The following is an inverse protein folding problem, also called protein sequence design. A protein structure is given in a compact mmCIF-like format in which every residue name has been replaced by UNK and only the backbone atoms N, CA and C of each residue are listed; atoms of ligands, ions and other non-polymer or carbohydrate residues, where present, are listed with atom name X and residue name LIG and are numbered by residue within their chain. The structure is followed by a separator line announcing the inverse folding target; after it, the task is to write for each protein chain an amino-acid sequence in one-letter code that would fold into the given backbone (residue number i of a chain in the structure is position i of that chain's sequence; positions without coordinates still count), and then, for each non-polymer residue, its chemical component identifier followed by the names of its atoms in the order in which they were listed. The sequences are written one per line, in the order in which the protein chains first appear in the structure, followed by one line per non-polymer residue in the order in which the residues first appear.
data_IF_378093916261
#
_entry.id   IF_378093916261
#
_cell.length_a   1.000
_cell.length_b   1.000
_cell.length_c   1.000
_cell.angle_alpha   90.00
_cell.angle_beta   90.00
_cell.angle_gamma   90.00
#
_symmetry.space_group_name_H-M   'P 1'
#
loop_
_entity.id
_entity.type
_entity.pdbx_description
1 polymer ?
#
# COMPACT_ATOMS: atom_id res chain seq x y z
N UNK A 1 0.37 6.02 -2.51
CA UNK A 1 1.38 5.08 -2.81
C UNK A 1 1.69 6.37 -3.22
N UNK A 2 3.08 6.07 -3.88
CA UNK A 2 4.22 6.68 -4.66
C UNK A 2 5.61 6.15 -4.65
N UNK A 3 6.47 6.40 -5.66
CA UNK A 3 7.67 5.96 -5.51
C UNK A 3 8.82 5.68 -4.13
N UNK A 4 9.64 5.09 -3.75
CA UNK A 4 10.04 5.42 -2.47
C UNK A 4 11.36 6.68 -2.66
N UNK A 5 11.49 7.45 -1.34
CA UNK A 5 11.95 8.63 -1.43
C UNK A 5 11.08 9.37 -1.74
N UNK A 6 10.11 9.68 -2.12
CA UNK A 6 9.13 10.17 -2.31
C UNK A 6 8.44 11.89 -1.12
N UNK A 7 8.38 10.87 0.20
CA UNK A 7 8.11 11.82 1.18
C UNK A 7 7.04 11.35 2.09
N UNK A 8 6.06 9.88 1.84
CA UNK A 8 5.14 9.30 2.11
C UNK A 8 5.39 9.46 4.06
N UNK A 9 6.47 8.41 4.62
CA UNK A 9 6.42 8.26 5.44
C UNK A 9 6.65 9.84 6.15
N UNK A 10 7.15 10.66 5.35
CA UNK A 10 7.59 12.17 6.15
C UNK A 10 6.05 12.91 6.57
N UNK A 11 5.29 12.57 5.22
CA UNK A 11 3.82 13.21 5.24
C UNK A 11 3.03 12.64 6.64
N UNK A 12 3.12 11.00 6.82
CA UNK A 12 3.21 10.31 8.33
C UNK A 12 3.50 11.35 9.55
N UNK A 13 4.50 11.40 9.35
CA UNK A 13 4.76 11.96 10.48
C UNK A 13 4.31 13.38 10.43
N UNK A 14 4.71 14.42 9.73
CA UNK A 14 3.57 15.16 9.63
C UNK A 14 2.50 15.81 10.38
N UNK A 15 1.68 14.81 9.70
CA UNK A 15 0.15 14.42 10.37
C UNK A 15 0.05 14.12 11.84
N UNK A 16 1.03 13.24 12.30
CA UNK A 16 1.48 12.90 13.52
C UNK A 16 1.63 13.65 14.64
N UNK A 17 2.23 14.93 13.87
CA UNK A 17 2.81 16.48 14.50
C UNK A 17 4.11 15.72 15.26
N UNK A 18 5.03 14.90 14.80
CA UNK A 18 6.35 14.28 14.68
C UNK A 18 6.99 15.17 14.18
N UNK A 19 6.70 15.56 13.00
CA UNK A 19 7.52 16.76 12.12
C UNK A 19 7.36 18.09 11.81
N UNK A 20 7.42 19.31 11.98
CA UNK A 20 6.72 20.58 11.25
C UNK A 20 6.72 20.57 9.98
N UNK A 21 5.81 20.98 9.15
CA UNK A 21 5.78 21.48 7.67
C UNK A 21 7.22 22.72 7.38
N UNK A 22 7.52 22.36 6.16
CA UNK A 22 8.54 23.37 5.93
C UNK A 22 7.55 24.80 5.67
N UNK A 23 6.03 24.36 4.88
CA UNK A 23 5.44 25.59 4.85
C UNK A 23 3.79 24.87 5.13
N UNK A 24 3.31 26.00 5.39
CA UNK A 24 2.00 25.68 5.62
C UNK A 24 1.40 25.12 6.95
N UNK A 25 0.17 24.70 6.89
CA UNK A 25 -0.01 23.99 8.49
C UNK A 25 -1.06 22.43 8.12
N UNK A 26 -0.90 21.79 9.14
CA UNK A 26 -1.94 20.67 9.34
C UNK A 26 -2.41 21.32 10.39
N UNK A 27 -4.22 20.91 10.66
CA UNK A 27 -4.93 20.87 11.34
C UNK A 27 -5.69 19.78 11.35
N UNK A 28 -6.05 18.61 12.45
CA UNK A 28 -6.72 17.77 12.91
C UNK A 28 -7.80 18.51 13.93
N UNK A 29 -8.71 18.13 13.36
CA UNK A 29 -10.37 17.77 14.09
C UNK A 29 -10.36 17.88 15.75
N UNK A 30 -11.10 18.41 16.19
CA UNK A 30 -10.82 18.42 17.74
C UNK A 30 -11.08 16.91 18.12
N UNK A 31 -11.51 16.32 17.81
CA UNK A 31 -12.27 14.89 17.96
C UNK A 31 -11.76 13.96 17.56
N UNK A 32 -10.88 13.86 17.02
CA UNK A 32 -9.56 13.10 16.21
C UNK A 32 -8.56 12.24 17.05
N UNK A 33 -9.15 11.24 16.91
CA UNK A 33 -8.46 10.22 17.44
C UNK A 33 -6.86 9.40 17.00
N UNK A 34 -6.03 9.54 16.89
CA UNK A 34 -5.13 8.49 15.80
C UNK A 34 -4.33 7.44 16.44
N UNK A 35 -4.60 6.38 15.55
CA UNK A 35 -3.65 5.53 15.93
C UNK A 35 -2.73 5.18 14.59
N UNK A 36 -1.53 4.62 15.65
CA UNK A 36 -0.83 4.59 14.37
C UNK A 36 -0.15 2.87 14.20
N UNK A 37 -0.57 2.38 13.23
CA UNK A 37 0.87 0.84 13.19
C UNK A 37 1.98 1.05 12.27
N UNK A 38 3.45 1.18 13.04
CA UNK A 38 4.21 1.09 12.92
C UNK A 38 4.96 -0.07 12.64
N UNK A 39 5.87 -0.48 11.56
CA UNK A 39 6.93 -1.77 11.61
C UNK A 39 7.63 -2.39 12.96
N UNK A 40 7.69 -1.71 13.73
CA UNK A 40 8.38 -1.73 15.21
C UNK A 40 7.36 -2.05 16.42
N UNK A 41 6.71 -2.83 16.76
CA UNK A 41 5.54 -3.17 17.73
C UNK A 41 6.43 -3.00 19.57
N UNK A 42 6.74 -1.18 19.36
CA UNK A 42 7.18 -1.16 20.97
C UNK A 42 6.69 -0.98 21.74
N UNK A 43 5.07 -1.29 21.89
CA UNK A 43 4.59 -0.83 22.67
C UNK A 43 3.68 -2.41 23.70
N UNK A 44 4.39 -3.06 23.29
CA UNK A 44 3.93 -4.72 23.90
C UNK A 44 5.07 -5.39 25.01
N UNK A 45 4.43 -5.48 26.28
CA UNK A 45 5.28 -6.10 27.63
C UNK A 45 5.55 -7.73 27.19
N UNK A 46 6.78 -7.62 26.90
CA UNK A 46 7.76 -9.16 26.66
C UNK A 46 7.34 -10.00 27.80
N UNK A 47 7.73 -9.48 28.55
CA UNK A 47 7.68 -10.59 29.98
C UNK A 47 6.07 -11.02 30.07
N UNK A 48 5.28 -10.68 29.91
CA UNK A 48 3.64 -10.82 29.88
C UNK A 48 3.39 -11.85 29.40
N UNK A 49 2.58 -12.50 29.57
CA UNK A 49 1.66 -13.55 28.64
C UNK A 49 0.44 -12.28 28.03
N UNK A 50 0.09 -13.35 26.50
CA UNK A 50 -1.25 -12.20 25.47
C UNK A 50 -2.07 -12.08 26.33
N UNK A 51 -2.63 -13.24 27.25
CA UNK A 51 -4.18 -12.56 28.35
C UNK A 51 -3.71 -11.70 29.10
N UNK A 52 -2.55 -11.13 29.79
CA UNK A 52 -2.12 -10.46 30.76
C UNK A 52 -2.01 -8.77 29.97
N UNK A 53 -1.52 -9.03 28.62
CA UNK A 53 -1.18 -7.76 27.66
C UNK A 53 -2.91 -7.15 28.12
N UNK A 54 -3.57 -7.58 27.33
CA UNK A 54 -5.39 -7.43 27.07
C UNK A 54 -5.95 -7.32 28.41
N UNK A 55 -5.56 -7.70 29.41
CA UNK A 55 -6.45 -7.53 30.81
C UNK A 55 -6.06 -6.74 31.71
N UNK A 56 -4.72 -6.19 31.33
CA UNK A 56 -4.23 -4.99 32.28
C UNK A 56 -3.98 -3.67 31.70
N UNK A 57 -4.31 -3.59 30.20
CA UNK A 57 -4.18 -2.50 29.45
C UNK A 57 -5.32 -2.03 29.15
N UNK A 58 -6.35 -3.27 29.18
CA UNK A 58 -7.85 -2.32 29.04
C UNK A 58 -9.00 -2.65 30.06
N UNK A 59 -7.88 -3.04 31.19
CA UNK A 59 -8.81 -3.76 32.42
C UNK A 59 -10.28 -4.37 32.02
N UNK A 60 -10.13 -5.53 31.08
CA UNK A 60 -11.04 -6.58 30.63
C UNK A 60 -10.93 -7.87 31.87
N UNK A 61 -12.15 -8.60 31.88
CA UNK A 61 -12.22 -9.95 32.27
C UNK A 61 -11.63 -10.53 31.28
N UNK A 62 -11.43 -11.73 32.19
CA UNK A 62 -10.79 -12.89 31.44
C UNK A 62 -11.62 -13.63 30.33
N UNK A 63 -12.98 -13.42 30.15
CA UNK A 63 -13.54 -14.00 29.26
C UNK A 63 -13.80 -12.51 28.31
N UNK A 64 -13.96 -11.53 28.32
CA UNK A 64 -13.99 -10.44 27.65
C UNK A 64 -12.62 -10.61 26.93
N UNK A 65 -11.15 -10.66 27.76
CA UNK A 65 -10.04 -10.64 26.71
C UNK A 65 -9.76 -11.99 25.90
N UNK A 66 -10.46 -12.92 26.33
CA UNK A 66 -10.34 -14.17 25.27
C UNK A 66 -11.23 -14.13 24.13
N UNK A 67 -12.40 -13.22 24.35
CA UNK A 67 -13.25 -13.05 23.22
C UNK A 67 -12.17 -12.24 22.39
N UNK A 68 -12.04 -10.84 22.70
CA UNK A 68 -11.52 -10.35 21.63
C UNK A 68 -9.84 -10.83 20.88
N UNK A 69 -9.04 -11.63 21.67
CA UNK A 69 -7.99 -12.31 21.13
C UNK A 69 -8.63 -13.65 20.45
N UNK A 70 -9.46 -14.50 20.47
CA UNK A 70 -10.43 -15.27 19.52
C UNK A 70 -10.48 -14.25 18.52
N UNK A 71 -10.96 -12.98 18.04
CA UNK A 71 -11.24 -12.58 16.72
C UNK A 71 -9.96 -12.21 15.82
N UNK A 72 -8.48 -12.18 16.83
CA UNK A 72 -7.54 -11.89 16.37
C UNK A 72 -6.39 -13.62 16.15
N UNK A 73 -7.24 -14.31 16.55
CA UNK A 73 -6.64 -15.82 16.01
C UNK A 73 -5.75 -16.58 17.18
N UNK A 74 -5.79 -16.02 18.48
CA UNK A 74 -5.51 -16.37 19.94
C UNK A 74 -6.37 -17.13 20.54
N UNK A 75 -6.27 -18.66 20.22
CA UNK A 75 -7.04 -19.69 20.93
C UNK A 75 -6.63 -20.54 21.69
N UNK A 76 -7.15 -21.31 22.44
CA UNK A 76 -6.64 -21.96 23.41
C UNK A 76 -5.80 -21.90 24.69
N UNK A 77 -4.45 -22.40 24.34
CA UNK A 77 -3.46 -22.73 24.86
C UNK A 77 -2.10 -20.77 24.09
N UNK A 78 -1.98 -20.58 23.14
CA UNK A 78 -2.09 -19.16 22.53
C UNK A 78 -2.18 -18.17 23.82
N UNK A 79 -3.46 -17.48 24.21
CA UNK A 79 -3.24 -16.74 25.10
C UNK A 79 -2.17 -17.00 26.46
N UNK A 80 -1.84 -17.63 27.03
CA UNK A 80 -0.96 -17.90 27.94
C UNK A 80 0.68 -17.87 27.48
N UNK A 81 0.73 -17.76 25.97
CA UNK A 81 2.09 -17.66 25.67
C UNK A 81 2.78 -16.33 26.30
N UNK A 82 4.22 -16.48 26.40
CA UNK A 82 4.73 -15.05 26.93
C UNK A 82 5.25 -14.58 25.30
N UNK A 83 4.90 -12.94 25.77
CA UNK A 83 4.84 -12.14 24.65
C UNK A 83 6.80 -12.41 24.07
N UNK A 84 7.35 -12.29 24.49
CA UNK A 84 8.58 -12.57 23.59
C UNK A 84 9.12 -14.13 22.83
N UNK A 85 8.04 -14.60 23.33
CA UNK A 85 8.31 -15.82 22.53
C UNK A 85 7.33 -16.11 21.52
N UNK A 86 6.46 -15.46 20.99
CA UNK A 86 5.70 -15.25 19.98
C UNK A 86 6.40 -14.59 18.94
N UNK A 87 6.21 -15.70 17.48
CA UNK A 87 6.22 -14.85 16.29
C UNK A 87 6.33 -13.81 16.31
N UNK A 88 7.07 -13.13 14.43
CA UNK A 88 6.96 -11.67 14.65
C UNK A 88 5.47 -11.56 14.35
N UNK A 89 5.03 -12.09 13.46
CA UNK A 89 3.11 -12.07 12.99
C UNK A 89 2.31 -12.09 14.10
N UNK A 90 2.93 -13.31 15.02
CA UNK A 90 1.71 -13.37 16.29
C UNK A 90 1.87 -11.93 17.57
N UNK A 91 3.10 -11.62 17.51
CA UNK A 91 3.00 -9.87 17.76
C UNK A 91 2.53 -9.03 17.54
N UNK A 92 2.79 -9.19 15.84
CA UNK A 92 2.01 -7.61 15.26
C UNK A 92 0.45 -7.90 15.39
N UNK A 93 -0.20 -9.46 15.41
CA UNK A 93 -1.47 -9.20 15.74
C UNK A 93 -1.65 -8.74 16.78
N UNK A 94 -1.73 -9.29 18.17
CA UNK A 94 -0.95 -8.87 19.32
C UNK A 94 -1.46 -7.03 19.66
N UNK A 95 -0.81 -6.67 18.72
CA UNK A 95 -0.16 -5.00 18.30
C UNK A 95 -1.20 -4.51 17.59
N UNK A 96 -1.84 -5.18 16.61
CA UNK A 96 -3.07 -4.57 16.16
C UNK A 96 -4.18 -4.55 16.98
N UNK A 97 -4.43 -5.81 17.66
CA UNK A 97 -5.75 -6.31 18.26
C UNK A 97 -5.56 -4.46 19.63
N UNK A 98 -4.61 -4.42 19.99
CA UNK A 98 -4.04 -3.19 20.94
C UNK A 98 -5.04 -2.36 20.11
N UNK A 99 -4.18 -1.95 19.15
CA UNK A 99 -4.13 -1.04 18.51
C UNK A 99 -5.50 -0.89 18.24
N UNK A 100 -6.44 -1.43 17.89
CA UNK A 100 -7.73 -1.50 17.64
C UNK A 100 -8.58 -1.55 19.08
N UNK A 101 -8.62 -1.51 19.93
CA UNK A 101 -9.34 -1.69 21.19
C UNK A 101 -8.82 -0.04 21.76
N UNK A 102 -7.71 0.27 21.33
CA UNK A 102 -7.52 1.93 22.36
C UNK A 102 -8.83 3.01 21.13
N UNK A 103 -9.32 1.95 20.21
CA UNK A 103 -10.50 3.14 19.95
C UNK A 103 -10.25 4.20 19.40
N UNK A 104 -8.99 4.34 18.21
CA UNK A 104 -8.84 5.08 17.49
C UNK A 104 -10.33 5.52 16.08
N UNK A 105 -10.31 6.92 15.65
CA UNK A 105 -11.24 6.63 14.56
C UNK A 105 -10.56 7.33 13.18
N UNK A 106 -9.21 7.71 13.55
CA UNK A 106 -8.36 7.81 12.49
C UNK A 106 -7.51 6.76 12.75
N UNK A 107 -7.11 5.73 11.70
CA UNK A 107 -5.84 4.92 11.51
C UNK A 107 -4.96 5.42 10.52
N UNK A 108 -3.48 5.36 10.72
CA UNK A 108 -2.44 5.23 10.35
C UNK A 108 -1.87 4.07 9.93
N UNK A 109 -1.32 3.76 8.77
CA UNK A 109 -0.97 2.29 8.40
C UNK A 109 0.79 2.43 7.63
N UNK A 110 1.34 2.22 8.19
CA UNK A 110 2.99 2.86 7.27
C UNK A 110 3.25 1.09 6.82
N UNK A 111 3.30 0.74 5.72
CA UNK A 111 3.52 -0.62 5.21
C UNK A 111 2.97 -1.86 6.38
N UNK A 112 1.77 -1.93 6.71
CA UNK A 112 1.37 -2.59 7.35
C UNK A 112 1.80 -4.18 6.94
N UNK A 113 1.46 -4.81 5.90
CA UNK A 113 1.64 -5.89 5.48
C UNK A 113 2.49 -6.70 5.72
N UNK A 114 4.35 -5.62 5.64
CA UNK A 114 5.46 -6.28 5.46
C UNK A 114 5.57 -6.95 7.14
N UNK A 115 6.02 -8.15 6.62
CA UNK A 115 6.54 -9.29 7.60
C UNK A 115 5.26 -9.99 8.23
N UNK A 116 4.56 -9.74 7.46
CA UNK A 116 2.92 -10.65 8.16
C UNK A 116 2.80 -11.92 7.56
N UNK A 117 2.37 -13.16 8.03
CA UNK A 117 1.97 -14.38 7.51
C UNK A 117 0.67 -14.07 6.98
N UNK A 118 -0.06 -14.88 5.58
CA UNK A 118 -0.92 -14.96 5.49
C UNK A 118 -2.26 -14.90 6.18
N UNK A 119 -2.31 -15.28 7.44
CA UNK A 119 -3.51 -15.34 8.05
C UNK A 119 -3.49 -13.69 8.95
N UNK A 120 -2.21 -13.43 9.19
CA UNK A 120 -2.24 -12.13 9.62
C UNK A 120 -3.12 -11.12 9.14
N UNK A 121 -2.39 -11.01 7.59
CA UNK A 121 -3.10 -10.67 6.79
C UNK A 121 -4.83 -10.44 6.74
N UNK A 122 -5.09 -11.67 6.54
CA UNK A 122 -6.36 -12.03 6.15
C UNK A 122 -7.25 -10.76 7.67
N UNK A 123 -6.33 -11.21 8.91
CA UNK A 123 -6.98 -10.37 10.09
C UNK A 123 -6.94 -9.35 9.87
N UNK A 124 -6.07 -8.34 9.31
CA UNK A 124 -5.94 -6.88 9.10
C UNK A 124 -7.03 -6.64 8.32
N UNK A 125 -6.99 -7.03 7.02
CA UNK A 125 -7.92 -6.87 5.79
C UNK A 125 -9.47 -6.69 6.51
N UNK A 126 -10.21 -7.28 7.16
CA UNK A 126 -11.14 -7.80 7.81
C UNK A 126 -11.16 -7.19 8.98
N UNK A 127 -10.39 -6.46 10.00
CA UNK A 127 -10.14 -5.54 10.78
C UNK A 127 -10.79 -4.27 10.50
N UNK A 128 -9.67 -3.81 9.37
CA UNK A 128 -9.92 -2.44 8.33
C UNK A 128 -11.16 -2.31 7.58
N UNK A 129 -11.63 -3.76 7.34
CA UNK A 129 -13.01 -3.44 6.23
C UNK A 129 -14.13 -3.22 7.43
N UNK A 130 -14.14 -3.82 8.41
CA UNK A 130 -15.09 -3.57 10.19
C UNK A 130 -14.99 -2.40 10.53
N UNK A 131 -13.90 -1.60 10.26
CA UNK A 131 -13.32 -0.09 11.10
C UNK A 131 -14.14 0.58 10.24
N UNK A 132 -15.15 1.20 11.39
CA UNK A 132 -16.33 2.42 11.20
C UNK A 132 -15.25 3.60 11.12
N UNK A 133 -14.23 3.94 10.88
CA UNK A 133 -13.85 5.40 11.06
C UNK A 133 -12.91 5.58 9.61
N UNK A 134 -11.87 6.47 9.67
CA UNK A 134 -10.98 6.83 8.17
C UNK A 134 -10.04 6.00 9.08
N UNK A 135 -9.36 5.47 7.34
CA UNK A 135 -7.74 5.23 7.63
C UNK A 135 -7.11 5.67 7.05
N UNK A 136 -5.58 5.99 6.78
CA UNK A 136 -4.59 6.18 5.86
C UNK A 136 -3.62 4.99 5.67
N UNK A 137 -3.39 4.86 4.39
CA UNK A 137 -2.41 2.93 4.59
C UNK A 137 -1.64 3.92 3.56
N UNK A 138 -0.20 3.20 3.86
CA UNK A 138 0.86 3.39 3.12
C UNK A 138 1.47 1.95 2.70
N UNK A 139 1.52 1.28 1.17
CA UNK A 139 1.36 -0.04 1.22
C UNK A 139 1.99 -0.15 -0.42
N UNK A 140 2.89 -1.12 -0.60
CA UNK A 140 2.81 -1.70 -1.90
C UNK A 140 2.27 -2.71 -2.14
N UNK A 141 1.86 -3.40 -1.70
CA UNK A 141 0.84 -4.57 -1.27
C UNK A 141 -0.43 -4.37 -2.12
N UNK A 142 -0.44 -4.39 -3.64
CA UNK A 142 -1.45 -4.35 -4.76
C UNK A 142 -2.91 -4.88 -4.48
N UNK A 143 -2.90 -5.90 -4.02
CA UNK A 143 -4.13 -6.71 -3.98
C UNK A 143 -4.73 -6.36 -2.22
N UNK A 144 -4.00 -6.01 -1.36
CA UNK A 144 -4.15 -5.24 -0.47
C UNK A 144 -4.92 -4.18 -0.17
N UNK A 145 -4.16 -3.21 -1.38
CA UNK A 145 -4.96 -1.57 -1.47
C UNK A 145 -5.86 -1.97 -1.91
N UNK A 146 -6.17 -2.88 -3.60
CA UNK A 146 -7.20 -2.98 -4.13
C UNK A 146 -8.80 -3.32 -3.43
N UNK A 147 -8.20 -4.34 -1.98
CA UNK A 147 -9.46 -4.98 -1.45
C UNK A 147 -10.07 -3.86 -0.18
N UNK A 148 -9.23 -2.87 0.36
CA UNK A 148 -9.19 -2.15 1.74
C UNK A 148 -9.53 -0.65 1.09
N UNK A 149 -8.99 -0.16 -0.20
CA UNK A 149 -9.32 1.27 -0.38
C UNK A 149 -10.40 1.60 -1.44
N UNK A 150 -10.98 2.93 -0.90
CA UNK A 150 -11.87 3.62 -1.94
C UNK A 150 -11.32 4.64 -2.64
N UNK A 151 -10.24 5.14 -2.06
CA UNK A 151 -9.31 6.46 -2.87
C UNK A 151 -7.99 6.45 -2.80
N UNK A 152 -7.23 6.66 -3.29
CA UNK A 152 -6.18 6.43 -3.83
C UNK A 152 -5.47 7.48 -4.05
N UNK A 153 -4.16 7.93 -3.02
CA UNK A 153 -3.53 9.06 -3.07
C UNK A 153 -2.47 8.97 -3.55
N UNK A 154 -1.75 9.40 -4.55
CA UNK A 154 -0.61 9.47 -5.53
C UNK A 154 0.69 10.53 -4.96
N UNK A 155 1.67 10.28 -4.15
CA UNK A 155 2.65 11.30 -4.15
C UNK A 155 3.74 11.06 -5.22
N UNK A 156 3.90 12.12 -5.78
CA UNK A 156 5.04 12.25 -6.73
C UNK A 156 5.48 13.23 -7.79
N UNK A 157 6.60 13.51 -7.78
CA UNK A 157 7.17 14.66 -8.05
C UNK A 157 7.06 16.11 -7.24
N UNK A 158 6.69 15.78 -5.74
CA UNK A 158 6.42 16.51 -4.71
C UNK A 158 4.35 16.87 -5.15
N UNK A 159 4.40 16.39 -5.80
CA UNK A 159 3.05 16.81 -5.91
C UNK A 159 2.06 15.17 -5.59
N UNK A 160 0.80 15.99 -4.88
CA UNK A 160 -0.28 14.21 -4.35
C UNK A 160 -2.02 14.98 -5.47
N UNK A 161 -2.29 13.49 -6.04
CA UNK A 161 -3.07 13.51 -6.96
C UNK A 161 -3.88 12.55 -6.58
N UNK A 162 -5.34 12.48 -6.92
CA UNK A 162 -6.24 11.88 -5.55
C UNK A 162 -6.90 10.91 -7.42
N UNK A 163 -6.97 9.74 -6.93
CA UNK A 163 -8.24 9.04 -7.76
C UNK A 163 -9.11 8.48 -6.73
N UNK A 164 -10.51 8.61 -6.94
CA UNK A 164 -11.50 8.86 -6.31
C UNK A 164 -11.91 7.11 -6.90
N UNK A 165 -11.03 6.00 -5.86
CA UNK A 165 -11.54 4.67 -6.16
C UNK A 165 -10.18 3.53 -6.33
N UNK A 166 -10.07 2.09 -6.23
CA UNK A 166 -9.24 1.35 -5.40
C UNK A 166 -7.56 1.35 -6.33
N UNK A 167 -6.76 0.92 -5.84
CA UNK A 167 -5.71 0.88 -6.83
C UNK A 167 -5.44 0.05 -8.35
N UNK A 168 -6.72 -0.30 -8.22
CA UNK A 168 -6.88 -1.14 -9.98
C UNK A 168 -7.48 -0.02 -10.62
N UNK A 169 -8.55 0.87 -10.14
CA UNK A 169 -9.09 2.03 -10.83
C UNK A 169 -7.82 3.08 -11.13
N UNK A 170 -7.01 3.64 -9.86
CA UNK A 170 -5.67 4.17 -10.40
C UNK A 170 -4.90 3.96 -11.66
N UNK A 171 -4.50 2.63 -11.39
CA UNK A 171 -3.70 1.93 -12.40
C UNK A 171 -4.11 2.08 -13.93
N UNK A 172 -5.68 1.64 -14.07
CA UNK A 172 -6.57 2.15 -15.20
C UNK A 172 -6.46 2.91 -15.81
N UNK A 173 -6.46 4.41 -14.76
CA UNK A 173 -6.75 5.77 -15.06
C UNK A 173 -5.24 6.06 -15.70
N UNK A 174 -4.21 5.85 -15.28
CA UNK A 174 -2.86 6.10 -15.82
C UNK A 174 -2.52 5.40 -17.24
N UNK A 175 -2.88 3.80 -17.37
CA UNK A 175 -3.09 3.54 -18.70
C UNK A 175 -3.80 4.20 -19.95
N UNK A 176 -4.83 4.81 -19.81
CA UNK A 176 -5.28 5.45 -20.34
C UNK A 176 -4.83 6.59 -20.88
N UNK A 177 -4.33 7.22 -19.84
CA UNK A 177 -3.42 8.86 -20.18
C UNK A 177 -2.29 8.54 -20.76
N UNK A 178 -1.87 7.58 -20.59
CA UNK A 178 0.21 7.24 -21.19
C UNK A 178 -0.84 6.61 -22.90
N UNK A 179 -1.85 6.17 -23.18
CA UNK A 179 -2.42 5.34 -24.54
C UNK A 179 -2.64 6.60 -25.18
N UNK A 180 -3.72 7.87 -24.53
CA UNK A 180 -4.04 9.27 -24.57
C UNK A 180 -2.60 9.53 -25.30
N UNK A 181 -1.45 9.87 -24.98
CA UNK A 181 -0.49 10.63 -24.66
C UNK A 181 0.15 9.75 -26.20
N UNK A 182 0.25 8.85 -26.57
CA UNK A 182 0.92 7.97 -27.68
C UNK A 182 0.33 8.37 -28.79
N UNK A 183 -1.16 8.50 -28.52
CA UNK A 183 -1.54 8.34 -29.70
C UNK A 183 -1.68 10.14 -30.41
N UNK A 184 -1.80 11.00 -29.56
CA UNK A 184 -1.35 12.13 -29.62
C UNK A 184 -0.10 12.62 -30.24
N UNK A 185 0.98 11.67 -29.78
CA UNK A 185 2.21 11.77 -30.36
C UNK A 185 2.25 11.25 -31.39
N UNK A 186 2.07 9.82 -31.64
CA UNK A 186 1.72 9.45 -32.85
C UNK A 186 0.92 10.29 -34.41
N UNK A 187 0.38 11.05 -33.91
CA UNK A 187 -0.42 12.02 -34.80
C UNK A 187 -0.16 13.21 -35.15
N UNK A 188 0.69 13.42 -33.97
CA UNK A 188 2.07 14.67 -34.20
C UNK A 188 2.96 14.55 -35.21
N UNK A 189 3.20 13.13 -35.57
CA UNK A 189 4.34 12.75 -36.63
C UNK A 189 4.09 12.25 -37.91
N UNK A 190 2.87 13.25 -38.40
CA UNK A 190 2.38 12.77 -39.62
C UNK A 190 1.61 14.34 -40.72
N UNK A 191 2.09 15.34 -40.54
CA UNK A 191 2.38 16.49 -41.43
C UNK A 191 3.16 17.91 -41.35
N UNK A 192 4.26 17.45 -41.82
CA UNK A 192 5.04 18.60 -42.68
C UNK A 192 4.63 19.19 -43.94
N UNK A 193 4.19 20.57 -44.01
CA UNK A 193 3.93 21.02 -44.65
C UNK A 193 5.26 21.66 -45.63
N UNK A 194 5.72 21.05 -46.78
CA UNK A 194 6.69 22.19 -47.44
C UNK A 194 6.10 23.93 -47.65
N UNK A 195 7.41 24.71 -47.33
CA UNK A 195 7.33 26.17 -48.10
C UNK A 195 6.05 26.65 -48.30
N UNK A 196 5.99 28.34 -48.00
CA UNK A 196 6.05 29.22 -49.03
C UNK A 196 6.45 30.03 -48.11
N UNK A 197 7.61 31.51 -48.47
CA UNK A 197 7.78 32.33 -48.34
C UNK A 197 6.66 33.79 -48.74
N UNK A 198 6.34 34.89 -47.81
CA UNK A 198 6.73 36.36 -48.27
C UNK A 198 6.54 36.56 -46.79
N UNK A 199 7.06 37.91 -47.02
CA UNK A 199 7.00 39.47 -46.78
C UNK A 199 6.41 39.87 -44.96
N UNK A 200 7.02 40.09 -44.14
CA UNK A 200 6.77 41.30 -43.30
C UNK A 200 5.75 42.44 -43.25
N UNK A 201 5.43 42.79 -42.76
CA UNK A 201 5.82 44.03 -41.70
C UNK A 201 5.55 45.07 -40.28
N UNK A 202 6.13 44.67 -39.11
CA UNK A 202 6.21 46.21 -39.01
C UNK A 202 5.48 46.00 -37.31
N UNK A 203 5.93 46.06 -35.96
CA UNK A 203 5.82 46.11 -34.88
C UNK A 203 4.78 46.85 -34.47
N UNK A 204 4.31 46.03 -32.86
CA UNK A 204 4.04 47.06 -31.72
C UNK A 204 4.46 45.92 -30.53
N UNK A 205 5.51 46.82 -29.67
CA UNK A 205 6.20 46.62 -28.43
C UNK A 205 4.57 46.22 -27.03
N UNK A 206 5.30 44.59 -26.72
CA UNK A 206 4.33 44.75 -25.32
C UNK A 206 5.45 43.96 -24.51
N UNK A 207 5.43 44.40 -23.28
CA UNK A 207 6.00 43.63 -22.22
C UNK A 207 6.67 42.22 -21.76
N UNK A 208 7.48 41.65 -21.14
CA UNK A 208 7.59 40.07 -21.20
C UNK A 208 6.69 39.65 -19.85
N UNK A 209 5.99 38.25 -19.98
CA UNK A 209 5.69 37.66 -19.23
C UNK A 209 6.56 36.62 -18.71
N UNK A 210 6.54 35.96 -17.35
CA UNK A 210 7.85 34.88 -17.24
C UNK A 210 7.74 34.16 -17.79
N UNK A 211 8.80 33.67 -18.11
CA UNK A 211 9.50 32.35 -18.53
C UNK A 211 9.16 30.96 -18.17
N UNK A 212 7.55 30.05 -18.05
CA UNK A 212 7.88 28.85 -18.30
C UNK A 212 9.12 28.06 -18.68
N UNK A 213 9.75 27.16 -17.43
CA UNK A 213 10.98 26.71 -18.04
C UNK A 213 10.13 24.99 -18.38
N UNK A 214 10.56 24.42 -19.73
CA UNK A 214 10.15 23.37 -20.34
C UNK A 214 10.22 22.17 -19.16
N UNK A 215 9.73 21.00 -19.30
CA UNK A 215 9.80 19.78 -18.31
C UNK A 215 11.00 19.65 -18.95
N UNK A 216 12.06 18.61 -17.87
CA UNK A 216 12.80 18.12 -17.99
C UNK A 216 12.41 16.46 -18.69
N UNK A 217 13.14 16.15 -19.54
CA UNK A 217 13.61 14.95 -20.42
C UNK A 217 12.79 13.87 -19.31
N UNK A 218 12.15 12.98 -20.39
CA UNK A 218 11.72 11.53 -20.08
C UNK A 218 13.10 10.61 -19.81
N UNK A 219 12.64 9.78 -18.64
CA UNK A 219 14.29 8.81 -18.48
C UNK A 219 14.09 7.78 -19.87
N UNK A 220 15.09 7.54 -20.13
CA UNK A 220 15.80 6.88 -21.51
C UNK A 220 14.88 5.34 -21.76
N UNK A 221 14.72 5.56 -23.05
CA UNK A 221 13.64 4.52 -23.60
C UNK A 221 14.36 2.80 -23.37
N UNK A 222 15.53 2.83 -23.06
CA UNK A 222 16.05 1.61 -22.35
C UNK A 222 15.72 0.94 -21.01
N UNK A 223 14.86 2.07 -19.93
CA UNK A 223 14.42 1.46 -19.33
C UNK A 223 12.65 0.62 -19.08
N UNK A 224 12.41 1.32 -19.92
CA UNK A 224 10.57 0.89 -20.02
C UNK A 224 10.87 0.01 -20.31
N UNK A 225 11.78 -0.71 -21.79
CA UNK A 225 11.71 -2.12 -22.35
C UNK A 225 12.15 -3.46 -21.32
N UNK A 226 12.99 -2.65 -20.46
CA UNK A 226 13.59 -3.50 -19.51
C UNK A 226 12.10 -3.93 -18.68
N UNK A 227 11.08 -3.24 -17.72
CA UNK A 227 10.58 -3.06 -17.17
C UNK A 227 9.12 -3.74 -18.06
N UNK A 228 8.60 -3.63 -19.20
CA UNK A 228 7.89 -4.30 -20.10
C UNK A 228 8.29 -6.34 -19.92
N UNK A 229 9.60 -6.36 -20.14
CA UNK A 229 9.90 -7.82 -19.97
C UNK A 229 10.13 -8.46 -18.84
N UNK A 230 10.14 -8.20 -17.51
CA UNK A 230 10.38 -8.15 -16.15
C UNK A 230 8.87 -8.46 -15.74
N UNK A 231 7.59 -7.49 -16.33
CA UNK A 231 6.52 -7.68 -15.95
C UNK A 231 5.73 -9.14 -16.36
N UNK A 232 6.30 -9.13 -17.84
CA UNK A 232 5.97 -10.18 -19.03
C UNK A 232 6.37 -11.52 -18.06
N UNK A 233 7.75 -11.81 -17.59
CA UNK A 233 8.09 -12.55 -16.88
C UNK A 233 7.68 -12.89 -15.69
N UNK A 234 7.21 -11.81 -14.92
CA UNK A 234 6.35 -11.80 -13.52
C UNK A 234 5.20 -12.63 -13.88
N UNK A 235 4.49 -12.10 -14.85
CA UNK A 235 3.28 -12.74 -15.37
C UNK A 235 3.23 -14.44 -15.75
N UNK A 236 4.44 -14.64 -16.38
CA UNK A 236 4.36 -16.22 -16.97
C UNK A 236 4.79 -17.13 -15.83
N UNK A 237 5.46 -16.55 -14.96
CA UNK A 237 5.79 -17.30 -13.56
C UNK A 237 4.45 -17.52 -13.07
N UNK A 238 3.54 -16.55 -12.66
CA UNK A 238 2.36 -16.69 -11.93
C UNK A 238 1.37 -17.21 -12.24
N UNK A 239 1.11 -17.50 -13.80
CA UNK A 239 0.55 -18.54 -14.25
C UNK A 239 1.33 -20.17 -13.74
N UNK A 240 2.12 -19.41 -14.42
CA UNK A 240 3.13 -20.98 -13.82
C UNK A 240 2.73 -21.69 -12.38
N UNK A 241 3.14 -20.79 -11.85
CA UNK A 241 2.63 -21.36 -10.26
C UNK A 241 1.19 -21.52 -10.11
N UNK A 242 0.13 -20.90 -10.69
CA UNK A 242 -1.36 -21.23 -10.73
C UNK A 242 -1.56 -22.35 -11.43
N UNK A 243 -1.03 -23.16 -12.42
CA UNK A 243 -1.18 -24.12 -13.04
C UNK A 243 -0.46 -25.29 -11.91
N UNK A 244 0.47 -25.14 -11.54
CA UNK A 244 1.02 -25.96 -10.30
C UNK A 244 0.01 -25.85 -9.02
N UNK A 245 -0.41 -25.25 -8.58
CA UNK A 245 -1.68 -25.35 -7.42
C UNK A 245 -2.48 -26.28 -7.88
N UNK A 246 -3.19 -25.77 -9.60
CA UNK A 246 -4.19 -26.31 -9.91
C UNK A 246 -4.00 -27.80 -10.18
N UNK A 247 -2.55 -28.40 -10.58
CA UNK A 247 -2.04 -29.87 -10.53
C UNK A 247 -2.13 -30.27 -9.01
N UNK A 248 -1.26 -29.66 -7.93
CA UNK A 248 -1.40 -30.08 -6.38
C UNK A 248 -3.15 -30.53 -6.04
N UNK A 249 -3.87 -29.82 -6.39
CA UNK A 249 -5.01 -29.58 -5.56
C UNK A 249 -6.15 -30.70 -6.97
N UNK A 250 -5.55 -31.49 -7.61
CA UNK A 250 -5.78 -32.53 -8.24
C UNK A 250 -6.84 -33.85 -7.52
N UNK A 251 -7.71 -34.61 -7.24
CA UNK A 251 -7.96 -35.71 -6.49
C UNK A 251 -6.88 -36.86 -6.66
N UNK A 252 -6.35 -36.79 -7.90
CA UNK A 252 -5.40 -37.78 -8.11
C UNK A 252 -4.08 -37.55 -7.70
N UNK A 253 -3.36 -36.60 -7.36
CA UNK A 253 -2.41 -36.27 -7.17
C UNK A 253 -2.19 -36.19 -5.76
N UNK A 254 -3.22 -35.98 -4.93
CA UNK A 254 -3.20 -36.11 -3.55
C UNK A 254 -3.34 -37.40 -2.88
N UNK A 255 -2.95 -38.87 -3.67
CA UNK A 255 -3.10 -40.11 -3.25
C UNK A 255 -1.53 -40.57 -3.61
N UNK A 256 -0.64 -39.83 -4.01
CA UNK A 256 0.64 -40.10 -4.77
C UNK A 256 1.30 -38.97 -4.46
N UNK A 257 2.13 -40.11 -2.99
CA UNK A 257 3.53 -38.85 -2.47
C UNK A 257 4.47 -38.86 -3.18
N UNK A 258 5.08 -39.59 -4.34
CA UNK A 258 5.71 -39.43 -5.20
C UNK A 258 5.63 -37.90 -6.07
N UNK A 259 4.34 -38.38 -6.58
CA UNK A 259 4.11 -37.51 -7.52
C UNK A 259 4.01 -35.66 -6.50
N UNK A 260 3.95 -35.41 -5.28
CA UNK A 260 3.62 -34.17 -4.64
C UNK A 260 5.19 -33.94 -4.36
N UNK A 261 6.40 -35.04 -4.08
CA UNK A 261 7.61 -34.48 -3.77
C UNK A 261 7.84 -34.06 -4.90
N UNK A 262 7.60 -34.53 -6.41
CA UNK A 262 8.31 -33.85 -7.74
C UNK A 262 7.30 -32.19 -8.07
N UNK A 263 6.27 -32.15 -7.57
CA UNK A 263 5.82 -30.49 -8.18
C UNK A 263 6.15 -29.58 -7.15
N UNK A 264 6.66 -30.23 -5.94
CA UNK A 264 7.41 -29.27 -4.69
C UNK A 264 8.85 -28.80 -5.36
N UNK A 265 9.52 -29.69 -5.96
CA UNK A 265 11.08 -29.28 -6.36
C UNK A 265 10.81 -28.03 -7.16
N UNK A 266 10.11 -28.30 -8.53
CA UNK A 266 9.81 -26.73 -9.53
C UNK A 266 9.27 -25.59 -8.61
#
# INVERSE_FOLDING_TARGET
IGPNGTGKTTLIRMIMGEKEPTDGHITLGSRVHIGYFAQEHTDLHGAWTVLDEIMNDFSYGEEEARSVLGRFMFRGDDVFKVIDSLSGGEQARLALLKLFLQGPNFLILDEPTNHLDIPTREVLEQALLDFGGTYLVVSHDRYFLDKITQRTLVLEHKQLTEYVGNYSYYREKVREAQEAAEKVAAEGQGSSPAHEKEAAPAARKAEPAPAVKAPAKAPAYGQAAKLEKIEMKIAELEATIKMYEVQMNMPQNQTDADAMMELTKE
#
